data_IF_175136013818
#
_entry.id   IF_175136013818
#
_cell.length_a   1.000
_cell.length_b   1.000
_cell.length_c   1.000
_cell.angle_alpha   90.00
_cell.angle_beta   90.00
_cell.angle_gamma   90.00
#
_symmetry.space_group_name_H-M   'P 1'
#
loop_
_entity.id
_entity.type
_entity.pdbx_description
1 polymer ?
#
# COMPACT_ATOMS: atom_id res chain seq x y z
N UNK A 1 25.86 -4.26 6.75
CA UNK A 1 25.63 -3.54 7.87
C UNK A 1 25.83 -4.84 8.86
N UNK A 2 25.35 -5.75 8.23
CA UNK A 2 25.20 -6.79 9.77
C UNK A 2 25.80 -7.81 9.89
N UNK A 3 26.87 -8.13 9.22
CA UNK A 3 28.33 -9.15 8.95
C UNK A 3 29.43 -7.79 9.64
N UNK A 4 29.60 -6.75 9.58
CA UNK A 4 30.28 -5.90 10.39
C UNK A 4 30.10 -5.98 11.55
N UNK A 5 28.59 -5.61 11.93
CA UNK A 5 28.32 -5.59 13.33
C UNK A 5 28.45 -7.05 14.20
N UNK A 6 28.12 -7.99 13.38
CA UNK A 6 28.57 -9.31 14.04
C UNK A 6 30.05 -9.57 13.88
N UNK A 7 30.78 -8.89 13.60
CA UNK A 7 32.15 -9.22 13.43
C UNK A 7 32.50 -8.63 14.59
N UNK A 8 32.03 -7.31 15.01
CA UNK A 8 32.84 -6.49 15.41
C UNK A 8 32.04 -6.74 17.41
N UNK A 9 30.97 -7.72 17.30
CA UNK A 9 30.25 -8.70 18.36
C UNK A 9 29.11 -7.38 19.18
N UNK A 10 29.11 -6.13 17.88
CA UNK A 10 27.92 -5.08 18.36
C UNK A 10 26.49 -5.75 18.09
N UNK A 11 26.53 -6.72 17.21
CA UNK A 11 25.16 -6.81 16.19
C UNK A 11 24.03 -7.08 17.89
N UNK A 12 24.56 -7.54 18.96
CA UNK A 12 23.58 -8.47 19.93
C UNK A 12 23.19 -7.05 20.67
N UNK A 13 23.48 -5.37 21.00
CA UNK A 13 23.57 -4.59 20.93
C UNK A 13 22.20 -4.18 21.14
N UNK A 14 21.18 -4.30 22.56
CA UNK A 14 20.35 -3.85 22.41
C UNK A 14 20.10 -1.70 21.94
N UNK A 15 18.85 -1.60 21.07
CA UNK A 15 18.84 -0.78 20.14
C UNK A 15 17.71 -0.35 19.73
N UNK A 16 17.38 0.95 19.92
CA UNK A 16 15.81 1.61 19.64
C UNK A 16 16.36 1.98 18.65
N UNK A 17 14.94 2.01 17.18
CA UNK A 17 15.28 2.74 15.73
C UNK A 17 13.92 3.25 15.81
N UNK A 18 13.75 4.53 16.00
CA UNK A 18 12.63 5.44 15.32
C UNK A 18 12.43 5.81 14.04
N UNK A 19 11.31 5.56 13.54
CA UNK A 19 10.87 5.79 12.13
C UNK A 19 9.76 6.94 12.01
N UNK A 20 10.74 8.17 11.77
CA UNK A 20 9.84 9.63 11.75
C UNK A 20 9.94 9.79 10.42
N UNK A 21 8.98 10.89 9.67
CA UNK A 21 8.92 11.77 8.74
C UNK A 21 9.97 13.15 9.04
N UNK A 22 10.92 13.25 8.27
CA UNK A 22 11.65 14.50 8.33
C UNK A 22 11.00 15.99 8.08
N UNK A 23 10.21 15.70 6.99
CA UNK A 23 9.10 16.83 6.29
C UNK A 23 8.26 16.05 5.48
N UNK A 24 7.41 17.45 5.14
CA UNK A 24 6.43 16.76 4.69
C UNK A 24 6.09 17.19 3.28
N UNK A 25 5.87 16.94 2.22
CA UNK A 25 5.47 17.48 0.95
C UNK A 25 4.83 18.90 0.83
N UNK A 26 5.17 19.76 -0.43
CA UNK A 26 4.52 20.80 -0.50
C UNK A 26 3.65 21.49 0.54
N UNK A 27 3.86 22.04 1.15
CA UNK A 27 3.38 23.04 2.51
C UNK A 27 2.30 22.14 3.42
N UNK A 28 2.28 20.99 2.99
CA UNK A 28 1.19 20.24 4.53
C UNK A 28 1.72 20.38 5.86
N UNK A 29 0.52 20.30 6.21
CA UNK A 29 1.01 20.41 8.05
C UNK A 29 1.02 19.51 8.57
N UNK A 30 0.42 18.49 8.11
CA UNK A 30 0.39 16.62 8.56
C UNK A 30 0.36 15.79 7.24
N UNK A 31 0.75 14.36 7.84
CA UNK A 31 0.25 13.24 7.28
C UNK A 31 -0.84 12.26 7.85
N UNK A 32 -0.93 10.96 7.49
CA UNK A 32 -1.79 9.80 7.88
C UNK A 32 -0.94 9.21 7.71
N UNK A 33 -1.19 8.45 9.08
CA UNK A 33 -0.15 7.03 9.39
C UNK A 33 -1.44 5.99 8.50
N UNK A 34 -0.36 5.32 7.36
CA UNK A 34 -1.17 4.03 7.09
C UNK A 34 -0.17 2.81 6.78
N UNK A 35 0.33 1.69 6.83
CA UNK A 35 1.18 0.81 6.53
C UNK A 35 0.95 -0.08 7.63
N UNK A 36 0.22 -0.21 8.98
CA UNK A 36 0.92 -0.21 10.08
C UNK A 36 0.71 -1.94 9.95
N UNK A 37 -0.44 -2.39 9.72
CA UNK A 37 -1.14 -3.85 9.29
C UNK A 37 -0.13 -4.36 8.47
N UNK A 38 -0.07 -3.65 7.21
CA UNK A 38 1.04 -4.55 6.46
C UNK A 38 2.22 -4.45 6.83
N UNK A 39 2.79 -3.73 7.47
CA UNK A 39 4.33 -3.89 8.42
C UNK A 39 4.19 -5.22 8.99
N UNK A 40 3.22 -5.09 10.06
CA UNK A 40 3.29 -6.23 11.04
C UNK A 40 3.03 -7.63 10.23
N UNK A 41 2.56 -7.67 9.25
CA UNK A 41 2.29 -8.74 8.54
C UNK A 41 3.66 -9.49 7.44
N UNK A 42 4.61 -8.17 7.71
CA UNK A 42 5.19 -8.22 6.75
C UNK A 42 6.87 -8.78 7.67
N UNK A 43 6.59 -8.31 8.72
CA UNK A 43 7.46 -8.52 9.81
C UNK A 43 7.46 -10.09 10.21
N UNK A 44 6.45 -10.42 10.71
CA UNK A 44 5.50 -11.86 10.91
C UNK A 44 6.57 -12.62 9.91
N UNK A 45 6.46 -12.88 8.84
CA UNK A 45 6.77 -13.02 7.39
C UNK A 45 8.39 -12.87 6.96
N UNK A 46 8.44 -12.22 7.52
CA UNK A 46 10.23 -11.48 7.39
C UNK A 46 11.30 -12.46 7.27
N UNK A 47 11.69 -13.99 6.33
CA UNK A 47 12.30 -14.84 6.81
C UNK A 47 13.64 -14.77 5.23
N UNK A 48 13.68 -15.82 5.40
CA UNK A 48 15.52 -15.86 4.89
C UNK A 48 15.28 -17.40 4.39
N UNK A 49 14.81 -17.40 2.71
CA UNK A 49 14.93 -19.01 2.86
C UNK A 49 16.12 -19.84 1.90
N UNK A 50 15.85 -21.02 1.87
CA UNK A 50 17.06 -21.35 1.15
C UNK A 50 17.59 -21.36 0.00
N UNK A 51 16.93 -20.49 -1.04
CA UNK A 51 17.29 -19.88 -2.09
C UNK A 51 18.18 -18.80 -2.36
N UNK A 52 17.41 -17.37 -0.82
CA UNK A 52 17.79 -16.32 -0.72
C UNK A 52 19.17 -16.69 0.09
N UNK A 53 19.51 -17.68 0.47
CA UNK A 53 20.56 -18.35 1.45
C UNK A 53 21.78 -18.48 0.06
N UNK A 54 21.17 -19.06 -0.59
CA UNK A 54 22.14 -20.16 -1.58
C UNK A 54 22.44 -18.65 -2.69
N UNK A 55 21.55 -17.42 -2.89
CA UNK A 55 21.99 -16.67 -3.64
C UNK A 55 23.06 -15.69 -2.80
N UNK A 56 22.69 -15.34 -1.68
CA UNK A 56 23.90 -14.62 -0.79
C UNK A 56 25.18 -14.99 -0.78
N UNK A 57 25.16 -16.57 -0.67
CA UNK A 57 26.22 -17.15 -0.67
C UNK A 57 27.11 -17.24 -1.83
N UNK A 58 26.48 -17.76 -3.19
CA UNK A 58 26.93 -17.86 -4.62
C UNK A 58 27.29 -16.61 -4.70
N UNK A 59 26.93 -15.37 -4.33
CA UNK A 59 27.45 -13.90 -4.81
C UNK A 59 28.15 -12.97 -4.13
N UNK A 60 28.88 -14.07 -3.01
CA UNK A 60 29.62 -13.39 -1.97
C UNK A 60 28.93 -12.44 -1.39
N UNK A 61 28.04 -11.84 -1.15
CA UNK A 61 27.00 -11.17 -0.26
C UNK A 61 27.78 -11.08 1.38
N UNK A 62 27.74 -11.30 1.54
CA UNK A 62 27.79 -11.62 3.07
C UNK A 62 28.57 -12.97 3.34
N UNK A 63 29.61 -13.56 4.82
CA UNK A 63 30.03 -14.11 5.21
C UNK A 63 29.14 -15.66 5.71
N UNK A 64 30.20 -16.39 5.73
CA UNK A 64 28.99 -17.86 6.50
C UNK A 64 28.90 -17.54 8.00
N UNK A 65 29.60 -16.63 8.32
CA UNK A 65 28.80 -16.41 10.30
C UNK A 65 27.63 -15.30 10.04
N UNK A 66 27.33 -14.55 9.14
CA UNK A 66 26.23 -13.66 8.75
C UNK A 66 25.02 -14.79 8.07
N UNK A 67 25.56 -15.81 7.06
CA UNK A 67 24.80 -16.55 6.22
C UNK A 67 24.14 -17.21 7.74
N UNK A 68 24.73 -17.86 8.47
CA UNK A 68 24.17 -18.98 9.39
C UNK A 68 23.29 -18.08 10.86
N UNK A 69 23.61 -16.43 10.56
CA UNK A 69 22.64 -15.76 11.57
C UNK A 69 21.52 -15.78 10.80
N UNK A 70 21.35 -15.57 9.45
CA UNK A 70 20.34 -15.13 8.67
C UNK A 70 19.41 -16.90 8.44
N UNK A 71 19.78 -17.34 7.94
CA UNK A 71 19.35 -18.47 8.70
C UNK A 71 18.23 -18.64 9.43
N UNK A 72 18.34 -18.87 10.43
CA UNK A 72 18.28 -18.80 11.88
C UNK A 72 17.14 -17.56 12.09
N UNK A 73 16.91 -16.64 11.16
CA UNK A 73 16.95 -15.48 11.75
C UNK A 73 15.09 -15.11 12.29
N UNK A 74 14.76 -14.72 13.47
CA UNK A 74 13.14 -14.53 13.94
C UNK A 74 13.12 -12.97 14.12
N UNK A 75 12.52 -12.24 14.29
CA UNK A 75 12.48 -10.81 15.04
C UNK A 75 11.73 -11.48 16.22
N UNK A 76 12.10 -10.78 17.09
CA UNK A 76 12.14 -11.34 18.72
C UNK A 76 11.65 -9.99 19.65
N UNK A 77 12.48 -9.01 18.36
CA UNK A 77 12.05 -8.03 19.46
C UNK A 77 10.55 -6.95 19.61
N UNK A 78 10.55 -5.50 20.06
CA UNK A 78 9.28 -4.83 20.45
C UNK A 78 8.79 -3.76 19.52
N UNK A 79 7.68 -3.80 19.40
CA UNK A 79 7.01 -2.32 17.65
C UNK A 79 6.05 -1.96 18.49
N UNK A 80 6.60 -1.14 18.94
CA UNK A 80 5.14 0.14 19.06
C UNK A 80 4.75 1.28 17.93
N UNK A 81 3.76 1.89 18.09
CA UNK A 81 3.38 2.50 16.91
C UNK A 81 2.03 3.27 16.67
N UNK A 82 2.06 4.35 16.10
CA UNK A 82 0.40 4.64 16.07
C UNK A 82 -0.61 4.17 15.30
N UNK A 83 -1.91 4.26 15.45
CA UNK A 83 -2.89 3.54 14.68
C UNK A 83 -2.92 4.07 13.04
N UNK A 84 -3.36 2.77 12.83
CA UNK A 84 -3.65 3.70 11.03
C UNK A 84 -4.82 4.74 11.07
N UNK A 85 -4.86 5.96 10.24
CA UNK A 85 -5.30 6.49 10.45
C UNK A 85 -5.21 7.89 10.99
N UNK A 86 -4.40 7.67 12.06
CA UNK A 86 -3.88 9.11 12.56
C UNK A 86 -3.29 9.90 11.92
N UNK A 87 -3.27 11.01 12.35
CA UNK A 87 -2.51 12.38 12.10
C UNK A 87 -1.26 12.13 12.84
N UNK A 88 0.08 12.17 11.49
CA UNK A 88 1.20 12.67 12.38
C UNK A 88 1.94 14.24 11.93
N UNK A 89 3.02 14.28 12.66
CA UNK A 89 4.17 15.47 12.41
C UNK A 89 5.33 14.97 12.29
N UNK A 90 6.14 15.85 11.36
CA UNK A 90 7.78 15.95 11.27
C UNK A 90 7.69 15.94 12.31
N UNK A 91 9.15 14.60 12.59
CA UNK A 91 9.63 14.71 14.07
C UNK A 91 8.87 13.76 15.00
N UNK A 92 7.68 12.98 14.94
CA UNK A 92 7.22 12.38 15.71
C UNK A 92 7.58 10.90 15.17
N UNK A 93 7.60 10.17 16.18
CA UNK A 93 8.10 8.75 15.75
C UNK A 93 6.62 7.72 15.42
N UNK A 94 6.58 7.50 14.32
CA UNK A 94 5.30 6.90 13.75
C UNK A 94 5.51 5.47 14.15
N UNK A 95 6.61 4.50 14.39
CA UNK A 95 6.86 3.34 15.05
C UNK A 95 8.42 3.30 15.33
N UNK A 96 8.38 2.40 16.38
CA UNK A 96 9.72 2.19 17.06
C UNK A 96 9.87 0.95 17.20
N UNK A 97 11.20 -0.02 17.13
CA UNK A 97 11.50 -0.98 17.13
C UNK A 97 12.44 -1.11 18.09
N UNK A 98 12.20 -1.90 19.07
CA UNK A 98 13.55 -2.26 20.19
C UNK A 98 13.53 -3.78 20.03
N UNK A 99 14.98 -3.69 19.54
CA UNK A 99 15.57 -4.92 19.60
C UNK A 99 17.03 -4.83 19.55
N UNK A 100 17.53 -6.25 18.71
CA UNK A 100 19.51 -5.99 18.53
C UNK A 100 19.16 -5.22 17.47
N UNK A 101 20.49 -5.11 17.62
CA UNK A 101 20.91 -3.87 16.70
C UNK A 101 21.15 -4.82 14.93
N UNK A 102 21.33 -5.74 14.69
CA UNK A 102 21.13 -7.06 13.48
C UNK A 102 19.95 -7.30 14.10
N UNK A 103 18.80 -7.58 14.62
CA UNK A 103 17.53 -7.54 13.91
C UNK A 103 16.99 -6.38 13.37
N UNK A 104 16.94 -5.17 13.73
CA UNK A 104 16.52 -3.77 13.76
C UNK A 104 16.72 -3.62 12.20
N UNK A 105 18.45 -3.42 11.95
CA UNK A 105 19.08 -3.11 10.61
C UNK A 105 18.18 -3.86 9.57
N UNK A 106 17.78 -5.44 9.65
CA UNK A 106 17.66 -5.96 8.10
C UNK A 106 15.85 -5.99 7.86
N UNK A 107 15.08 -5.44 8.80
CA UNK A 107 14.08 -4.70 9.04
C UNK A 107 13.86 -3.15 8.56
N UNK A 108 14.92 -2.38 8.73
CA UNK A 108 14.38 -0.91 8.34
C UNK A 108 14.30 -0.63 6.94
N UNK A 109 14.40 -1.13 5.93
CA UNK A 109 13.89 -1.13 4.48
C UNK A 109 12.68 -1.56 4.30
N UNK A 110 12.11 -2.32 4.64
CA UNK A 110 10.65 -3.25 4.63
C UNK A 110 9.64 -2.22 5.18
N UNK A 111 10.25 -2.00 6.93
CA UNK A 111 9.36 -1.05 7.29
C UNK A 111 9.34 0.39 6.77
N UNK A 112 10.43 0.78 6.26
CA UNK A 112 10.26 2.61 5.31
C UNK A 112 9.48 2.50 4.29
N UNK A 113 9.96 1.03 3.30
CA UNK A 113 9.11 1.05 2.07
C UNK A 113 7.75 1.06 2.54
N UNK A 114 7.33 0.22 3.23
CA UNK A 114 5.97 0.19 3.54
C UNK A 114 5.23 1.61 4.07
N UNK A 115 5.66 2.00 5.27
CA UNK A 115 5.11 3.39 5.70
C UNK A 115 5.33 4.42 4.90
N UNK A 116 6.61 3.92 4.00
CA UNK A 116 6.72 5.93 2.97
C UNK A 116 5.75 5.66 2.15
N UNK A 117 5.12 4.36 1.12
CA UNK A 117 4.22 4.27 0.63
C UNK A 117 2.47 4.43 1.00
N UNK A 118 2.41 3.34 1.95
CA UNK A 118 0.75 3.46 2.61
C UNK A 118 0.74 4.99 3.26
N UNK A 119 1.43 5.73 4.00
CA UNK A 119 1.23 6.70 4.49
C UNK A 119 1.05 7.93 3.10
N UNK A 120 1.81 8.01 2.33
CA UNK A 120 2.17 8.97 1.39
C UNK A 120 0.83 8.83 0.99
N UNK A 121 0.32 7.71 0.12
CA UNK A 121 -1.42 7.68 -0.67
C UNK A 121 -2.42 7.96 0.79
N UNK A 122 -2.25 7.68 1.95
CA UNK A 122 -2.94 7.93 3.09
C UNK A 122 -3.55 9.36 3.23
N UNK A 123 -2.42 10.14 3.17
CA UNK A 123 -2.20 11.82 3.41
C UNK A 123 -2.80 12.51 1.90
N UNK A 124 -2.45 11.59 0.74
CA UNK A 124 -2.70 11.97 -0.67
C UNK A 124 -4.57 12.11 0.00
N UNK A 125 -5.09 10.98 -0.37
CA UNK A 125 -6.61 10.49 -0.14
C UNK A 125 -7.31 11.54 1.41
N UNK A 126 -6.91 11.31 2.49
CA UNK A 126 -6.84 12.46 3.33
C UNK A 126 -7.62 13.88 2.35
N UNK A 127 -6.98 14.55 1.83
CA UNK A 127 -7.30 15.99 0.72
C UNK A 127 -8.22 15.63 0.29
N UNK A 128 -8.17 14.57 -0.61
CA UNK A 128 -9.47 14.37 -1.20
C UNK A 128 -10.99 14.18 -0.67
N UNK A 129 -11.05 13.00 -0.03
CA UNK A 129 -12.08 13.06 1.21
C UNK A 129 -12.13 14.46 2.03
N UNK A 130 -11.15 15.47 2.32
CA UNK A 130 -11.74 16.34 2.73
C UNK A 130 -12.32 17.79 2.04
N UNK A 131 -11.87 17.72 0.67
CA UNK A 131 -12.08 18.54 -0.14
C UNK A 131 -13.31 17.78 -0.88
N UNK A 132 -13.80 16.59 -0.78
CA UNK A 132 -15.43 15.67 -0.86
C UNK A 132 -16.44 15.84 -0.28
N UNK A 133 -16.22 16.18 0.89
CA UNK A 133 -17.28 16.30 2.35
C UNK A 133 -18.13 15.22 2.72
N UNK A 134 -19.28 15.81 1.95
CA UNK A 134 -19.84 14.03 2.40
C UNK A 134 -20.01 13.27 1.47
N UNK A 135 -19.63 13.56 0.06
CA UNK A 135 -19.61 13.03 -1.40
C UNK A 135 -18.56 11.34 -1.44
N UNK A 136 -19.31 11.14 -2.03
CA UNK A 136 -18.18 9.44 -1.72
C UNK A 136 -16.67 9.43 -2.44
N UNK A 137 -15.66 9.36 -1.97
CA UNK A 137 -14.63 9.15 -2.98
C UNK A 137 -14.30 7.61 -3.45
N UNK A 138 -14.03 7.35 -5.01
CA UNK A 138 -13.80 5.76 -5.15
C UNK A 138 -12.30 5.97 -5.66
N UNK A 139 -11.77 4.81 -5.44
CA UNK A 139 -10.19 4.42 -5.80
C UNK A 139 -10.10 3.65 -7.02
N UNK A 140 -9.52 4.62 -7.86
CA UNK A 140 -9.70 3.69 -9.71
C UNK A 140 -8.05 3.79 -10.53
N UNK A 141 -7.30 4.14 -9.34
CA UNK A 141 -6.02 4.80 -9.65
C UNK A 141 -4.94 3.32 -10.10
N UNK A 142 -5.05 2.22 -9.86
CA UNK A 142 -4.63 0.84 -9.89
C UNK A 142 -4.02 0.41 -11.19
N UNK A 143 -4.29 1.05 -12.90
CA UNK A 143 -3.63 0.95 -13.67
C UNK A 143 -2.73 2.31 -13.79
N UNK A 144 -2.39 2.77 -13.06
CA UNK A 144 -1.46 3.89 -12.64
C UNK A 144 -0.17 3.97 -11.49
N UNK A 145 -0.31 2.89 -11.22
CA UNK A 145 0.67 2.42 -9.85
C UNK A 145 1.21 1.16 -10.13
N UNK A 146 2.11 0.96 -9.43
CA UNK A 146 2.77 -0.66 -9.87
C UNK A 146 1.98 -1.67 -8.82
N UNK A 147 2.17 -2.70 -9.51
CA UNK A 147 1.51 -4.10 -9.51
C UNK A 147 0.62 -4.05 -8.24
N UNK A 148 1.65 -5.03 -7.63
CA UNK A 148 1.12 -5.07 -5.70
C UNK A 148 0.50 -3.58 -4.83
N UNK A 149 1.85 -2.48 -5.29
CA UNK A 149 1.43 -1.16 -4.91
C UNK A 149 0.05 -0.42 -5.37
N UNK A 150 -0.70 -1.07 -6.38
CA UNK A 150 -2.16 -0.92 -6.18
C UNK A 150 -3.00 -1.42 -5.56
N UNK A 151 -2.56 -2.83 -4.98
CA UNK A 151 -3.61 -3.53 -3.72
C UNK A 151 -3.48 -2.21 -2.64
N UNK A 152 -2.17 -1.77 -2.11
CA UNK A 152 -1.27 -1.07 -0.85
C UNK A 152 -2.01 0.10 -0.95
N UNK A 153 -2.12 0.99 -2.47
CA UNK A 153 -2.75 2.43 -2.75
C UNK A 153 -4.23 2.21 -2.11
N UNK A 154 -4.96 0.75 -2.90
CA UNK A 154 -6.83 1.09 -2.40
C UNK A 154 -6.70 0.73 -1.32
N UNK A 155 -6.00 0.41 -0.29
CA UNK A 155 -5.98 -0.35 1.41
C UNK A 155 -5.49 1.31 2.03
N UNK A 156 -5.07 2.12 1.46
CA UNK A 156 -4.50 3.17 2.04
C UNK A 156 -5.47 4.57 1.98
N UNK A 157 -6.04 4.50 0.42
CA UNK A 157 -6.79 5.50 0.47
C UNK A 157 -8.51 4.91 1.16
N UNK A 158 -9.10 3.71 1.21
CA UNK A 158 -9.97 3.19 2.48
C UNK A 158 -9.67 3.65 3.76
N UNK A 159 -8.72 3.36 4.30
CA UNK A 159 -7.86 3.83 5.80
C UNK A 159 -8.15 5.55 5.72
N UNK A 160 -7.92 5.96 4.81
CA UNK A 160 -8.12 8.01 4.91
C UNK A 160 -9.57 8.48 4.30
N UNK A 161 -10.70 7.48 3.99
CA UNK A 161 -12.18 7.73 4.00
C UNK A 161 -12.49 7.57 2.62
N UNK A 162 -11.79 7.02 1.73
CA UNK A 162 -12.88 6.34 0.21
C UNK A 162 -13.80 5.61 0.64
N UNK A 163 -14.67 5.28 -0.11
CA UNK A 163 -15.49 4.49 0.01
C UNK A 163 -15.69 3.14 -0.15
N UNK A 164 -15.05 2.95 -1.59
CA UNK A 164 -14.89 1.92 -2.59
C UNK A 164 -13.71 2.31 -3.40
N UNK A 165 -13.33 0.75 -3.83
CA UNK A 165 -12.03 0.91 -4.72
C UNK A 165 -12.95 -0.46 -6.02
N UNK A 166 -12.20 -0.14 -7.22
CA UNK A 166 -12.24 -0.88 -8.49
C UNK A 166 -11.06 -2.28 -8.49
N UNK A 167 -10.36 -1.75 -7.66
CA UNK A 167 -8.82 -3.47 -7.00
C UNK A 167 -9.57 -4.17 -6.46
N UNK A 168 -9.93 -5.36 -7.41
CA UNK A 168 -10.99 -6.91 -6.85
C UNK A 168 -9.84 -7.57 -5.70
N UNK A 169 -8.61 -7.37 -6.16
CA UNK A 169 -7.48 -7.64 -4.79
C UNK A 169 -7.66 -7.55 -3.56
N UNK A 170 -7.77 -6.38 -3.57
CA UNK A 170 -7.97 -5.10 -2.26
C UNK A 170 -9.18 -5.28 -1.77
N UNK A 171 -10.56 -5.64 -2.20
CA UNK A 171 -11.72 -6.32 -1.61
C UNK A 171 -11.30 -7.25 -1.29
N UNK A 172 -11.09 -8.78 -1.96
CA UNK A 172 -10.51 -9.65 -1.58
C UNK A 172 -9.51 -9.92 0.23
N UNK A 173 -8.68 -9.11 -0.15
CA UNK A 173 -7.81 -9.29 1.22
C UNK A 173 -7.86 -8.46 2.05
N UNK A 174 -8.79 -7.75 2.00
CA UNK A 174 -9.02 -6.14 2.85
C UNK A 174 -10.77 -6.26 3.48
N UNK A 175 -11.51 -6.85 2.30
CA UNK A 175 -12.89 -6.62 2.55
C UNK A 175 -13.64 -5.31 2.19
N UNK A 176 -12.61 -4.51 1.53
CA UNK A 176 -12.86 -3.51 0.95
C UNK A 176 -14.26 -3.54 0.00
N UNK A 177 -15.14 -2.41 -0.09
CA UNK A 177 -16.63 -2.84 -0.94
C UNK A 177 -15.55 -2.25 -2.15
N UNK A 178 -15.93 -2.98 -3.10
CA UNK A 178 -15.81 -2.90 -4.65
C UNK A 178 -16.56 -2.34 -5.79
N UNK A 179 -16.47 -1.28 -6.33
CA UNK A 179 -16.93 -1.16 -7.18
C UNK A 179 -16.17 -0.91 -9.15
N UNK A 180 -17.27 -0.90 -9.91
CA UNK A 180 -16.82 -0.88 -11.41
C UNK A 180 -18.03 -1.23 -12.07
N UNK A 181 -18.18 -0.35 -13.43
CA UNK A 181 -19.33 -0.17 -13.87
C UNK A 181 -18.08 -0.99 -15.40
N UNK A 182 -18.14 0.08 -16.57
CA UNK A 182 -18.38 0.08 -18.07
C UNK A 182 -17.06 0.62 -18.54
N UNK A 183 -16.25 0.09 -19.31
CA UNK A 183 -14.78 1.10 -19.70
C UNK A 183 -15.53 1.33 -21.36
N UNK A 184 -14.62 2.33 -22.03
CA UNK A 184 -14.99 2.63 -23.44
C UNK A 184 -15.01 1.70 -24.38
N UNK A 185 -14.15 0.51 -23.72
CA UNK A 185 -13.61 -0.34 -24.72
C UNK A 185 -15.31 -1.68 -25.03
N UNK A 186 -16.28 -1.27 -23.76
CA UNK A 186 -16.94 -1.95 -23.68
C UNK A 186 -18.05 -1.53 -24.81
N UNK A 187 -18.39 -0.40 -25.15
CA UNK A 187 -18.88 0.49 -25.42
C UNK A 187 -19.10 0.26 -27.22
N UNK A 188 -16.94 0.68 -27.43
CA UNK A 188 -16.67 0.19 -28.82
C UNK A 188 -16.77 -1.51 -29.48
N UNK A 189 -17.08 -2.04 -28.63
CA UNK A 189 -17.10 -3.39 -29.42
C UNK A 189 -18.64 -3.83 -29.89
N UNK A 190 -19.48 -2.46 -29.25
CA UNK A 190 -21.10 -2.85 -30.31
C UNK A 190 -21.24 -1.82 -31.11
N UNK A 191 -22.20 -2.21 -32.11
CA UNK A 191 -22.67 -1.02 -33.29
C UNK A 191 -22.85 0.40 -33.14
N UNK A 192 -23.47 0.26 -31.92
CA UNK A 192 -24.05 1.67 -31.72
C UNK A 192 -24.14 1.46 -30.06
N UNK A 193 -24.06 2.76 -29.34
CA UNK A 193 -23.84 3.23 -28.14
C UNK A 193 -25.09 2.84 -27.28
N UNK A 194 -25.81 2.90 -27.57
CA UNK A 194 -27.37 2.42 -27.36
C UNK A 194 -27.77 0.65 -27.24
N UNK A 195 -26.95 0.08 -27.77
CA UNK A 195 -26.72 -1.46 -27.59
C UNK A 195 -25.55 -1.83 -26.48
N UNK A 196 -24.64 -1.38 -26.32
CA UNK A 196 -23.99 -1.10 -25.18
C UNK A 196 -24.91 -0.63 -24.03
N UNK A 197 -25.40 0.24 -23.84
CA UNK A 197 -26.40 0.74 -22.87
C UNK A 197 -27.27 -0.73 -22.37
N UNK A 198 -28.27 -0.59 -23.22
CA UNK A 198 -28.70 -2.29 -23.52
C UNK A 198 -28.30 -3.37 -22.63
N UNK A 199 -26.86 -3.59 -23.63
CA UNK A 199 -26.74 -4.93 -23.10
C UNK A 199 -25.77 -4.73 -21.21
N UNK A 200 -25.51 -3.21 -21.47
CA UNK A 200 -25.29 -3.40 -19.74
C UNK A 200 -26.34 -3.33 -18.21
N UNK A 201 -27.70 -2.62 -18.73
CA UNK A 201 -28.83 -2.30 -18.44
C UNK A 201 -29.35 -4.04 -18.09
N UNK A 202 -29.37 -4.35 -19.07
CA UNK A 202 -30.00 -6.40 -18.58
C UNK A 202 -28.91 -7.08 -18.51
N UNK A 203 -27.78 -6.59 -17.93
CA UNK A 203 -26.98 -7.76 -17.52
C UNK A 203 -26.81 -7.20 -15.57
N UNK A 204 -26.60 -5.96 -15.14
CA UNK A 204 -26.33 -5.68 -14.62
C UNK A 204 -27.45 -4.64 -13.48
N UNK A 205 -28.77 -4.39 -14.42
CA UNK A 205 -30.07 -3.67 -13.83
C UNK A 205 -29.69 -2.46 -13.40
N UNK A 206 -31.03 -1.71 -13.84
CA UNK A 206 -31.51 0.08 -13.93
C UNK A 206 -30.78 0.74 -12.77
N UNK A 207 -29.75 0.04 -12.37
CA UNK A 207 -28.99 1.08 -10.89
C UNK A 207 -27.40 1.34 -11.64
N UNK A 208 -26.79 1.22 -12.53
CA UNK A 208 -25.74 0.53 -12.81
C UNK A 208 -25.40 2.40 -13.53
N UNK A 209 -24.33 2.85 -13.74
CA UNK A 209 -24.07 3.45 -13.93
C UNK A 209 -23.09 3.90 -15.81
N UNK A 210 -23.79 4.14 -16.73
CA UNK A 210 -23.19 4.46 -17.92
C UNK A 210 -22.31 5.52 -18.04
N UNK A 211 -21.66 4.76 -19.38
CA UNK A 211 -20.29 5.54 -19.76
C UNK A 211 -20.91 6.31 -20.83
N UNK A 212 -21.07 7.78 -20.76
CA UNK A 212 -21.87 8.55 -21.52
C UNK A 212 -20.99 9.48 -22.26
N UNK A 213 -19.18 9.32 -22.62
CA UNK A 213 -18.62 10.09 -22.95
C UNK A 213 -17.70 9.59 -24.10
N UNK A 214 -18.02 8.28 -24.77
CA UNK A 214 -17.17 7.78 -25.83
C UNK A 214 -17.76 8.26 -27.00
N UNK A 215 -19.03 9.01 -27.38
CA UNK A 215 -18.73 9.41 -29.02
C UNK A 215 -19.75 11.16 -28.58
N UNK A 216 -20.18 11.07 -28.60
CA UNK A 216 -20.50 12.61 -28.15
C UNK A 216 -21.98 12.74 -26.92
N UNK A 217 -21.59 13.47 -25.58
CA UNK A 217 -22.14 13.38 -24.26
C UNK A 217 -23.72 13.86 -24.74
N UNK A 218 -24.08 14.90 -25.49
CA UNK A 218 -25.15 14.72 -25.57
C UNK A 218 -26.32 14.06 -25.85
N UNK A 219 -25.74 13.29 -27.17
CA UNK A 219 -26.46 12.42 -27.33
C UNK A 219 -26.64 11.18 -26.81
N UNK A 220 -25.08 11.15 -26.48
CA UNK A 220 -25.13 9.72 -25.47
C UNK A 220 -26.12 9.94 -24.05
N UNK A 221 -26.50 10.74 -23.35
CA UNK A 221 -27.74 11.15 -22.33
C UNK A 221 -29.14 11.40 -22.84
N UNK A 222 -29.44 11.33 -24.21
CA UNK A 222 -30.70 11.58 -24.96
C UNK A 222 -31.28 9.82 -25.12
N UNK A 223 -29.94 9.26 -25.21
CA UNK A 223 -30.29 7.97 -25.79
C UNK A 223 -30.64 7.09 -24.78
N UNK A 224 -29.56 7.19 -23.52
CA UNK A 224 -29.64 6.77 -22.28
C UNK A 224 -31.34 6.41 -21.73
#
# INVERSE_FOLDING_TARGET
MLQAALKSGAAHRRSVFELFGRRLPGGRRYGVVAGTGRTLDAVESFRFDDDDLAFLADNDVVDEVALEWLSSYRFTGDIWGYGEGDAYFPGSPLLVVESTFAESVVLETLLLSILNHDSAVASAASRMTGAAEKRPCIEMGSRRTHEWSAVAAARAAYIAGFEATSNLQAGRDYGIPTTGTAAHSFTLLHDTERDAFRAQVDSMGTGTTLLVDTFDVEEAVRVG
#
